data_IF_914992772871
#
_entry.id   IF_914992772871
#
_cell.length_a   1.000
_cell.length_b   1.000
_cell.length_c   1.000
_cell.angle_alpha   90.00
_cell.angle_beta   90.00
_cell.angle_gamma   90.00
#
_symmetry.space_group_name_H-M   'P 1'
#
loop_
_entity.id
_entity.type
_entity.pdbx_description
1 polymer ?
#
# COMPACT_ATOMS: atom_id res chain seq x y z
N UNK A 1 -10.51 30.46 -28.29
CA UNK A 1 -9.89 30.22 -26.91
C UNK A 1 -10.77 29.89 -25.96
N UNK A 2 -11.14 28.64 -25.60
CA UNK A 2 -12.13 27.92 -25.13
C UNK A 2 -11.41 27.72 -23.81
N UNK A 3 -11.70 27.53 -22.78
CA UNK A 3 -11.25 27.53 -21.08
C UNK A 3 -11.43 26.14 -21.46
N UNK A 4 -10.07 25.46 -20.38
CA UNK A 4 -9.98 24.27 -20.65
C UNK A 4 -11.02 23.34 -18.68
N UNK A 5 -12.11 23.45 -19.04
CA UNK A 5 -13.41 22.76 -18.50
C UNK A 5 -13.31 21.33 -17.62
N UNK A 6 -13.79 21.22 -16.76
CA UNK A 6 -13.17 20.50 -15.64
C UNK A 6 -12.69 18.61 -16.02
N UNK A 7 -12.39 18.21 -15.12
CA UNK A 7 -11.66 17.08 -15.06
C UNK A 7 -13.05 15.69 -15.53
N UNK A 8 -12.91 15.11 -16.39
CA UNK A 8 -13.88 14.34 -16.81
C UNK A 8 -14.50 12.81 -15.33
N UNK A 9 -15.60 12.84 -14.92
CA UNK A 9 -16.51 12.35 -13.82
C UNK A 9 -17.55 11.77 -14.28
N UNK A 10 -17.72 10.43 -13.78
CA UNK A 10 -18.86 9.68 -14.35
C UNK A 10 -18.96 7.97 -14.05
N UNK A 11 -20.13 7.52 -14.02
CA UNK A 11 -20.18 6.04 -14.17
C UNK A 11 -20.34 5.77 -15.43
N UNK A 12 -19.54 4.96 -16.00
CA UNK A 12 -20.17 4.17 -17.12
C UNK A 12 -20.03 2.07 -16.63
N UNK A 13 -21.22 1.74 -17.54
CA UNK A 13 -21.42 0.51 -17.80
C UNK A 13 -20.56 -0.08 -18.83
N UNK A 14 -19.92 -0.56 -18.69
CA UNK A 14 -19.47 -1.65 -19.72
C UNK A 14 -19.53 -2.86 -19.94
N UNK A 15 -20.15 -3.49 -20.94
CA UNK A 15 -20.76 -4.67 -21.33
C UNK A 15 -19.10 -5.11 -21.49
N UNK A 16 -19.09 -6.20 -21.34
CA UNK A 16 -18.31 -7.66 -21.72
C UNK A 16 -18.81 -8.88 -22.31
N UNK A 17 -18.52 -9.24 -23.81
CA UNK A 17 -18.86 -10.09 -23.91
C UNK A 17 -18.08 -11.00 -24.58
N UNK A 18 -17.95 -12.33 -24.75
CA UNK A 18 -16.90 -13.49 -25.00
C UNK A 18 -17.93 -14.02 -25.74
N UNK A 19 -17.68 -14.45 -27.36
CA UNK A 19 -18.35 -15.31 -27.95
C UNK A 19 -17.24 -16.38 -28.29
N UNK A 20 -17.58 -17.47 -28.37
CA UNK A 20 -16.96 -18.81 -28.77
C UNK A 20 -17.24 -19.29 -29.96
N UNK A 21 -16.43 -19.89 -31.47
CA UNK A 21 -16.53 -19.84 -32.66
C UNK A 21 -17.79 -20.62 -32.89
N UNK A 22 -18.64 -21.43 -32.20
CA UNK A 22 -19.91 -22.06 -32.22
C UNK A 22 -20.73 -20.57 -32.46
N UNK A 23 -21.01 -19.76 -31.84
CA UNK A 23 -21.37 -18.29 -32.03
C UNK A 23 -22.54 -18.02 -30.22
N UNK A 24 -21.92 -19.42 -29.44
CA UNK A 24 -22.52 -18.70 -28.39
C UNK A 24 -21.74 -18.05 -27.16
N UNK A 25 -22.52 -17.04 -27.02
CA UNK A 25 -22.21 -15.87 -25.68
C UNK A 25 -22.51 -16.04 -24.47
N UNK A 26 -21.05 -15.02 -23.55
CA UNK A 26 -21.24 -14.92 -22.16
C UNK A 26 -20.74 -13.34 -22.06
N UNK A 27 -22.31 -12.20 -21.40
CA UNK A 27 -21.88 -11.37 -20.96
C UNK A 27 -21.86 -11.28 -19.69
N UNK A 28 -21.16 -10.19 -19.21
CA UNK A 28 -20.97 -9.27 -17.98
C UNK A 28 -20.57 -8.19 -18.25
N UNK A 29 -21.47 -7.07 -17.01
CA UNK A 29 -21.29 -6.23 -17.17
C UNK A 29 -20.39 -5.75 -15.74
N UNK A 30 -19.55 -4.44 -16.04
CA UNK A 30 -18.02 -4.28 -15.34
C UNK A 30 -18.90 -2.28 -14.87
N UNK A 31 -19.18 -2.08 -13.90
CA UNK A 31 -19.26 -0.55 -13.59
C UNK A 31 -17.98 0.16 -13.19
N UNK A 32 -17.64 0.99 -13.85
CA UNK A 32 -16.60 1.78 -14.40
C UNK A 32 -17.03 3.06 -13.44
N UNK A 33 -16.27 3.61 -12.30
CA UNK A 33 -16.82 5.37 -11.84
C UNK A 33 -14.85 5.87 -12.08
N UNK A 34 -15.64 6.69 -12.54
CA UNK A 34 -14.33 7.76 -12.64
C UNK A 34 -15.00 9.24 -11.76
N UNK A 35 -14.08 9.17 -11.26
CA UNK A 35 -13.81 10.90 -10.14
C UNK A 35 -13.07 11.80 -10.70
N UNK A 36 -13.56 12.84 -11.06
CA UNK A 36 -12.72 14.05 -11.35
C UNK A 36 -11.76 14.35 -10.31
N UNK A 37 -10.66 14.31 -9.84
CA UNK A 37 -9.48 15.10 -8.34
C UNK A 37 -9.57 16.61 -9.13
N UNK A 38 -9.80 17.34 -8.11
CA UNK A 38 -9.53 18.89 -8.24
C UNK A 38 -8.95 18.86 -7.72
N UNK A 39 -7.30 18.58 -8.50
CA UNK A 39 -5.89 18.76 -7.08
C UNK A 39 -5.33 17.72 -7.52
N UNK A 40 -4.40 17.77 -9.06
CA UNK A 40 -3.29 16.90 -9.67
C UNK A 40 -1.76 16.96 -8.80
N UNK A 41 -2.07 16.42 -7.24
CA UNK A 41 -0.83 15.62 -7.40
C UNK A 41 -1.09 14.28 -7.82
N UNK A 42 -0.29 14.39 -8.92
CA UNK A 42 -0.23 13.11 -9.75
C UNK A 42 -0.61 11.88 -8.20
N UNK A 43 -1.04 11.56 -7.95
CA UNK A 43 -1.73 10.04 -6.68
C UNK A 43 -1.26 9.14 -7.26
N UNK A 44 -0.12 8.93 -6.53
CA UNK A 44 1.17 7.80 -7.46
C UNK A 44 0.42 6.74 -6.75
N UNK A 45 -0.44 6.07 -7.14
CA UNK A 45 -0.90 4.36 -6.83
C UNK A 45 -0.05 3.31 -7.11
N UNK A 46 0.96 2.59 -6.04
CA UNK A 46 1.23 1.95 -6.35
C UNK A 46 0.81 0.62 -7.23
N UNK A 47 1.77 0.36 -8.20
CA UNK A 47 1.03 -1.12 -8.77
C UNK A 47 1.15 -2.41 -8.24
N UNK A 48 1.94 -2.77 -7.25
CA UNK A 48 2.08 -3.93 -6.16
C UNK A 48 2.61 -2.97 -4.45
N UNK A 49 2.41 -3.93 -3.97
CA UNK A 49 2.56 -4.04 -2.70
C UNK A 49 4.00 -3.70 -2.52
N UNK A 50 5.19 -2.39 -1.77
CA UNK A 50 6.15 -1.89 -1.94
C UNK A 50 6.58 -1.68 -0.65
N UNK A 51 7.30 -2.39 0.53
CA UNK A 51 8.12 -1.88 1.66
C UNK A 51 9.52 -1.67 1.42
N UNK A 52 9.81 -0.11 1.41
CA UNK A 52 11.01 0.78 1.26
C UNK A 52 11.68 0.19 2.36
N UNK A 53 13.20 0.86 2.06
CA UNK A 53 14.00 1.16 3.47
C UNK A 53 13.58 2.42 4.29
N UNK A 54 13.66 1.57 5.59
CA UNK A 54 13.78 2.81 6.32
C UNK A 54 14.21 3.78 6.48
N UNK A 55 13.94 5.37 6.35
CA UNK A 55 15.10 6.47 6.60
C UNK A 55 14.94 7.22 7.67
N UNK A 56 15.94 7.49 7.93
CA UNK A 56 17.16 7.25 8.00
C UNK A 56 17.55 6.08 8.45
N UNK A 57 18.39 5.71 7.91
CA UNK A 57 18.88 3.88 8.33
C UNK A 57 20.61 4.10 8.20
N UNK A 58 21.38 3.77 8.80
CA UNK A 58 21.19 3.55 10.79
C UNK A 58 20.79 4.99 11.31
N UNK A 59 19.88 4.68 12.16
CA UNK A 59 18.83 5.84 12.46
C UNK A 59 19.07 6.49 14.19
N UNK A 60 18.54 7.26 15.10
CA UNK A 60 18.65 7.57 15.98
C UNK A 60 17.33 8.69 16.99
N UNK A 61 16.94 8.53 17.53
CA UNK A 61 16.50 7.36 18.13
C UNK A 61 14.94 6.95 16.94
N UNK A 62 14.85 7.37 16.18
CA UNK A 62 13.61 7.58 15.40
C UNK A 62 13.58 7.40 14.26
N UNK A 63 12.78 6.80 13.27
CA UNK A 63 13.14 6.33 11.35
C UNK A 63 11.97 6.42 11.17
N UNK A 64 11.69 6.35 9.70
CA UNK A 64 10.09 6.34 9.06
C UNK A 64 10.52 5.43 7.94
N UNK A 65 9.41 4.21 7.99
CA UNK A 65 9.01 3.29 7.47
C UNK A 65 7.96 3.72 6.63
N UNK A 66 8.02 3.70 5.18
CA UNK A 66 7.61 3.77 4.00
C UNK A 66 6.83 2.86 3.27
N UNK A 67 5.70 2.41 2.93
CA UNK A 67 5.03 1.48 2.14
C UNK A 67 4.02 1.72 1.05
N UNK A 68 3.24 1.34 0.38
CA UNK A 68 2.80 0.91 -0.98
C UNK A 68 1.54 -0.22 -0.90
N UNK A 69 0.82 0.39 -0.80
CA UNK A 69 -0.58 -0.52 -1.18
C UNK A 69 -1.27 -0.37 -2.50
N UNK A 70 -1.38 -1.64 -3.38
CA UNK A 70 -2.29 -1.25 -4.79
C UNK A 70 -3.41 -2.02 -4.21
N UNK A 71 -3.81 -1.49 -3.11
CA UNK A 71 -5.01 -2.42 -2.86
C UNK A 71 -5.88 -1.65 -1.26
N UNK A 72 -6.84 -1.32 -0.76
CA UNK A 72 -7.32 -1.29 0.44
C UNK A 72 -7.08 -2.61 1.39
N UNK A 73 -6.50 -2.45 2.05
CA UNK A 73 -6.19 -4.07 2.76
C UNK A 73 -6.06 -3.69 4.04
N UNK A 74 -6.19 -4.92 4.80
CA UNK A 74 -5.79 -5.09 6.33
C UNK A 74 -4.07 -4.92 6.80
N UNK A 75 -3.57 -4.14 6.90
CA UNK A 75 -1.97 -4.23 7.33
C UNK A 75 -1.81 -4.31 8.38
N UNK A 76 -0.58 -4.93 8.58
CA UNK A 76 0.08 -5.08 9.71
C UNK A 76 1.64 -4.77 9.87
N UNK A 77 1.91 -3.52 10.62
CA UNK A 77 3.84 -3.33 10.23
C UNK A 77 3.91 -3.72 12.17
N UNK A 78 4.89 -4.69 12.18
CA UNK A 78 5.62 -5.21 13.44
C UNK A 78 6.95 -4.95 13.23
N UNK A 79 8.14 -5.14 14.84
CA UNK A 79 8.94 -4.86 14.72
C UNK A 79 9.57 -6.04 15.55
N UNK A 80 10.56 -6.23 14.97
CA UNK A 80 11.58 -7.60 15.86
C UNK A 80 12.77 -7.34 15.91
N UNK A 81 13.17 -7.98 17.26
CA UNK A 81 14.67 -8.05 17.64
C UNK A 81 15.43 -9.14 16.52
N UNK A 82 16.55 -9.13 17.01
CA UNK A 82 17.44 -11.13 16.03
C UNK A 82 16.92 -11.95 16.90
N UNK A 83 16.26 -12.02 18.04
CA UNK A 83 15.57 -13.30 18.73
C UNK A 83 14.47 -13.85 18.33
N UNK A 84 14.14 -12.64 16.90
CA UNK A 84 12.52 -12.94 16.34
C UNK A 84 11.62 -12.34 17.41
N UNK A 85 11.94 -11.86 18.49
CA UNK A 85 10.92 -11.42 19.40
C UNK A 85 10.27 -10.29 18.91
N UNK A 86 9.12 -10.18 19.19
CA UNK A 86 8.29 -8.78 18.55
C UNK A 86 7.86 -7.69 19.57
N UNK A 87 8.67 -7.17 19.11
CA UNK A 87 8.92 -5.54 20.28
C UNK A 87 7.96 -4.33 19.86
N UNK A 88 7.55 -4.42 19.11
CA UNK A 88 6.96 -3.60 18.83
C UNK A 88 5.86 -3.88 17.92
N UNK A 89 4.49 -3.08 17.80
CA UNK A 89 3.29 -3.05 16.51
C UNK A 89 3.20 -1.49 15.67
N UNK A 90 3.58 -1.14 14.86
CA UNK A 90 3.17 0.23 14.98
C UNK A 90 1.90 0.80 13.94
N UNK A 91 1.70 -0.50 13.11
CA UNK A 91 0.30 -0.44 12.38
C UNK A 91 -0.17 -1.99 12.29
N UNK A 92 -1.85 -1.72 12.76
CA UNK A 92 -2.84 -3.03 12.71
C UNK A 92 -3.95 -2.55 12.01
N UNK A 93 -4.27 -2.12 11.07
CA UNK A 93 -5.60 -1.53 11.19
C UNK A 93 -5.98 -1.91 9.15
N UNK A 94 -6.93 -1.43 8.83
CA UNK A 94 -7.53 -1.17 7.21
C UNK A 94 -6.75 0.42 7.19
N UNK A 95 -6.09 0.11 5.73
CA UNK A 95 -5.67 0.76 5.07
C UNK A 95 -6.02 1.44 3.51
N UNK A 96 -6.43 2.91 3.24
CA UNK A 96 -7.05 2.63 1.88
C UNK A 96 -5.57 2.43 0.84
N UNK A 97 -5.66 2.30 -0.36
CA UNK A 97 -4.94 2.49 -1.65
C UNK A 97 -3.96 3.47 -1.58
N UNK A 98 -2.69 3.54 -1.74
CA UNK A 98 -1.40 4.44 -1.80
C UNK A 98 -0.23 3.74 -1.01
N UNK A 99 0.48 5.14 -0.64
CA UNK A 99 1.65 5.56 -0.11
C UNK A 99 1.00 5.52 1.23
N UNK A 100 2.04 5.04 2.36
CA UNK A 100 1.66 5.25 3.80
C UNK A 100 3.38 5.59 4.44
N UNK A 101 3.23 5.92 5.66
CA UNK A 101 4.25 6.12 6.49
C UNK A 101 3.80 5.57 7.91
N UNK A 102 4.90 5.13 8.63
CA UNK A 102 4.80 4.71 9.61
C UNK A 102 6.24 4.65 10.31
N UNK A 103 5.85 5.32 11.82
CA UNK A 103 7.00 6.58 12.15
C UNK A 103 7.63 5.53 13.59
N UNK A 104 8.53 4.97 13.43
CA UNK A 104 8.97 3.82 14.85
C UNK A 104 9.97 5.00 15.53
N UNK A 105 9.66 5.46 17.09
CA UNK A 105 10.72 5.82 17.90
C UNK A 105 11.11 5.16 19.13
N UNK A 106 12.34 4.45 18.38
CA UNK A 106 13.43 3.42 19.66
C UNK A 106 13.80 3.92 20.51
N UNK A 107 13.48 5.27 21.33
CA UNK A 107 14.15 5.71 21.95
C UNK A 107 14.31 4.60 23.40
N UNK A 108 13.91 3.86 23.62
CA UNK A 108 13.60 2.95 24.64
C UNK A 108 14.68 1.42 24.50
N UNK A 109 15.18 1.19 23.40
CA UNK A 109 15.31 -0.03 22.69
C UNK A 109 16.93 0.52 22.52
N UNK A 110 17.79 -0.96 22.55
CA UNK A 110 19.01 -0.37 22.59
C UNK A 110 19.40 -0.69 21.11
N UNK A 111 21.06 0.11 21.06
CA UNK A 111 21.36 -0.26 19.40
C UNK A 111 21.32 -1.30 19.39
N UNK A 112 21.05 -1.71 17.72
CA UNK A 112 21.60 -2.90 17.24
C UNK A 112 20.72 -2.84 15.82
N UNK A 113 20.72 -4.02 15.62
CA UNK A 113 19.97 -4.86 13.98
C UNK A 113 18.78 -5.20 14.39
N UNK A 114 17.77 -4.96 14.28
CA UNK A 114 16.14 -4.89 14.04
C UNK A 114 15.68 -5.47 12.81
N UNK A 115 14.31 -6.24 12.54
CA UNK A 115 13.78 -5.93 11.78
C UNK A 115 12.00 -5.45 11.24
N UNK A 116 12.23 -5.25 10.65
CA UNK A 116 10.41 -4.59 10.59
C UNK A 116 9.95 -5.80 9.17
N UNK A 117 8.51 -5.73 9.54
CA UNK A 117 7.63 -6.35 8.69
C UNK A 117 6.48 -6.00 8.78
N UNK A 118 6.59 -5.76 6.78
CA UNK A 118 4.52 -5.68 6.37
C UNK A 118 4.41 -7.05 6.30
N UNK A 119 2.72 -7.24 6.67
CA UNK A 119 1.99 -8.13 6.22
C UNK A 119 0.49 -7.18 5.70
N UNK A 120 0.18 -6.97 4.12
CA UNK A 120 -0.34 -6.85 4.01
C UNK A 120 -1.72 -7.96 2.74
N UNK A 121 -3.36 -7.41 3.21
CA UNK A 121 -4.14 -8.39 2.74
C UNK A 121 -4.99 -7.66 1.89
N UNK A 122 -5.33 -7.95 0.84
CA UNK A 122 -6.55 -6.55 0.12
C UNK A 122 -7.70 -7.75 0.70
N UNK A 123 -8.85 -6.57 0.77
CA UNK A 123 -10.05 -6.49 1.21
C UNK A 123 -10.78 -7.44 0.36
N UNK A 124 -10.49 -7.46 -0.62
CA UNK A 124 -11.53 -7.50 -2.51
C UNK A 124 -10.84 -8.91 -2.58
N UNK A 125 -9.84 -9.43 -1.86
CA UNK A 125 -9.03 -10.51 -2.54
C UNK A 125 -8.02 -11.11 -3.26
N UNK A 126 -7.96 -9.86 -4.09
CA UNK A 126 -6.77 -8.99 -5.07
C UNK A 126 -5.65 -9.67 -4.76
N UNK A 127 -4.89 -9.40 -3.28
CA UNK A 127 -3.88 -10.23 -2.91
C UNK A 127 -3.56 -10.60 -1.61
N UNK A 128 -2.78 -10.89 -1.00
CA UNK A 128 -1.97 -10.30 0.06
C UNK A 128 -0.17 -10.59 -0.49
N UNK A 129 0.47 -9.99 0.79
CA UNK A 129 2.22 -10.17 1.20
C UNK A 129 2.65 -10.27 2.15
N UNK A 130 4.08 -10.58 2.48
CA UNK A 130 4.73 -10.36 3.45
C UNK A 130 5.80 -9.65 3.24
N UNK A 131 6.51 -8.72 3.84
CA UNK A 131 8.23 -8.09 3.34
C UNK A 131 8.55 -7.84 4.43
N UNK A 132 10.03 -8.01 4.65
CA UNK A 132 10.71 -8.31 5.44
C UNK A 132 11.63 -7.58 5.04
N UNK A 133 12.42 -6.37 6.02
CA UNK A 133 13.55 -5.59 5.72
C UNK A 133 14.34 -5.23 7.32
N UNK A 134 15.96 -5.39 7.42
CA UNK A 134 16.31 -5.08 8.54
C UNK A 134 16.77 -3.59 8.47
N UNK A 135 16.79 -3.00 9.66
CA UNK A 135 17.29 -1.39 10.30
C UNK A 135 18.48 -1.54 11.16
N UNK A 136 19.44 -0.77 11.08
CA UNK A 136 20.01 -0.35 12.40
C UNK A 136 20.02 1.03 13.24
N UNK A 137 19.76 1.11 14.73
CA UNK A 137 19.71 1.67 15.67
C UNK A 137 21.04 1.92 16.14
N UNK A 138 21.15 3.10 15.87
CA UNK A 138 22.56 3.61 17.09
C UNK A 138 22.52 4.71 17.60
N UNK A 139 23.17 4.54 18.83
CA UNK A 139 22.97 5.43 20.23
C UNK A 139 23.85 5.86 20.52
#
# INVERSE_FOLDING_TARGET
MIMADEGFSGEVDLLVRVTDPEGAYAEKTIRVTVEAAVGIEDLEIPTDYILYQNYPNPFNPSTTIRYGLPWESRVTVVIYNMLGQQVAILVNEVRNVGYHEAIWNAGNFTSGIYLYMIRAQALNGSGQTQIVRKMILVK
#
